data_IF_668513088270
#
_entry.id   IF_668513088270
#
_cell.length_a   1.000
_cell.length_b   1.000
_cell.length_c   1.000
_cell.angle_alpha   90.00
_cell.angle_beta   90.00
_cell.angle_gamma   90.00
#
_symmetry.space_group_name_H-M   'P 1'
#
loop_
_entity.id
_entity.type
_entity.pdbx_description
1 polymer ?
#
# COMPACT_ATOMS: atom_id res chain seq x y z
N UNK A 1 13.67 -11.41 4.44
CA UNK A 1 11.78 -11.16 4.60
C UNK A 1 11.13 -11.95 3.91
N UNK A 2 11.53 -11.94 2.11
CA UNK A 2 11.19 -12.51 1.18
C UNK A 2 11.53 -13.86 1.34
N UNK A 3 12.69 -14.45 1.84
CA UNK A 3 12.85 -16.24 1.96
C UNK A 3 11.15 -16.39 3.13
N UNK A 4 11.89 -15.93 4.13
CA UNK A 4 10.40 -16.52 4.78
C UNK A 4 8.98 -16.26 4.29
N UNK A 5 8.34 -15.69 3.55
CA UNK A 5 7.33 -15.91 2.94
C UNK A 5 7.17 -16.78 2.04
N UNK A 6 8.46 -16.73 1.46
CA UNK A 6 8.49 -17.87 0.14
C UNK A 6 8.32 -19.34 1.35
N UNK A 7 9.01 -19.73 2.23
CA UNK A 7 8.84 -20.62 3.12
C UNK A 7 7.33 -20.79 3.99
N UNK A 8 7.16 -19.96 3.91
CA UNK A 8 5.37 -19.93 4.45
C UNK A 8 4.60 -20.73 3.65
N UNK A 9 4.60 -20.36 2.50
CA UNK A 9 3.67 -20.29 0.86
C UNK A 9 4.18 -21.75 0.32
N UNK A 10 5.62 -22.29 0.78
CA UNK A 10 5.90 -23.48 0.30
C UNK A 10 4.85 -24.59 1.81
N UNK A 11 5.25 -24.25 2.65
CA UNK A 11 4.53 -24.59 4.24
C UNK A 11 3.50 -24.62 4.42
N UNK A 12 2.08 -23.70 3.44
CA UNK A 12 1.36 -23.94 3.82
C UNK A 12 0.58 -24.73 2.31
N UNK A 13 1.72 -25.32 1.60
CA UNK A 13 1.48 -26.16 0.55
C UNK A 13 0.53 -24.92 -0.64
N UNK A 14 0.27 -24.11 -0.86
CA UNK A 14 -0.74 -22.90 -1.87
C UNK A 14 0.26 -22.90 -2.85
N UNK A 15 1.29 -22.97 -3.55
CA UNK A 15 2.34 -23.10 -3.92
C UNK A 15 3.37 -24.14 -4.26
N UNK A 16 3.50 -24.43 -5.92
CA UNK A 16 4.87 -25.62 -5.79
C UNK A 16 5.80 -24.68 -6.12
N UNK A 17 7.36 -24.68 -5.65
CA UNK A 17 8.06 -23.95 -5.64
C UNK A 17 9.10 -24.61 -6.85
N UNK A 18 9.18 -24.70 -7.52
CA UNK A 18 10.57 -25.41 -8.57
C UNK A 18 12.33 -24.61 -8.48
N UNK A 19 11.55 -23.36 -8.55
CA UNK A 19 12.96 -22.17 -8.25
C UNK A 19 12.90 -21.63 -7.05
N UNK A 20 13.18 -21.48 -5.94
CA UNK A 20 13.22 -20.67 -4.77
C UNK A 20 13.72 -19.13 -4.89
N UNK A 21 14.99 -19.21 -6.39
CA UNK A 21 15.60 -17.86 -6.64
C UNK A 21 14.27 -17.51 -7.22
N UNK A 22 14.10 -18.10 -8.05
CA UNK A 22 13.36 -17.22 -9.04
C UNK A 22 11.92 -16.69 -7.96
N UNK A 23 11.54 -17.35 -7.37
CA UNK A 23 10.32 -17.30 -6.11
C UNK A 23 10.64 -16.14 -5.25
N UNK A 24 11.82 -16.09 -5.01
CA UNK A 24 12.31 -15.15 -3.90
C UNK A 24 11.92 -13.83 -4.28
N UNK A 25 12.69 -13.68 -5.93
CA UNK A 25 12.91 -12.60 -6.96
C UNK A 25 11.25 -11.99 -7.28
N UNK A 26 10.72 -12.88 -7.79
CA UNK A 26 9.25 -12.23 -7.36
C UNK A 26 8.47 -11.65 -6.21
N UNK A 27 8.75 -12.31 -4.97
CA UNK A 27 8.62 -11.88 -4.06
C UNK A 27 8.85 -10.56 -3.65
N UNK A 28 9.95 -10.29 -4.21
CA UNK A 28 10.98 -9.05 -3.82
C UNK A 28 10.27 -7.95 -4.33
N UNK A 29 9.76 -8.25 -6.23
CA UNK A 29 9.13 -7.66 -6.87
C UNK A 29 7.79 -6.54 -6.23
N UNK A 30 7.14 -7.63 -6.32
CA UNK A 30 5.75 -7.41 -5.58
C UNK A 30 5.66 -6.50 -4.74
N UNK A 31 6.87 -6.88 -3.42
CA UNK A 31 6.75 -5.95 -2.74
C UNK A 31 7.28 -4.49 -2.66
N UNK A 32 8.19 -4.34 -4.02
CA UNK A 32 8.44 -3.18 -4.56
C UNK A 32 7.58 -2.21 -4.77
N UNK A 33 6.44 -3.24 -5.76
CA UNK A 33 5.55 -2.14 -6.42
C UNK A 33 4.93 -1.92 -5.61
N UNK A 34 4.39 -2.84 -3.92
CA UNK A 34 2.85 -2.51 -3.26
C UNK A 34 3.76 -0.61 -2.55
N UNK A 35 4.84 -1.46 -2.12
CA UNK A 35 5.73 0.23 -1.65
C UNK A 35 5.92 1.24 -2.51
N UNK A 36 5.94 1.59 -4.02
CA UNK A 36 6.06 1.86 -4.44
C UNK A 36 4.56 2.94 -4.71
N UNK A 37 3.43 1.71 -4.90
CA UNK A 37 2.23 1.92 -5.00
C UNK A 37 1.31 2.63 -3.21
N UNK A 38 2.00 2.48 -2.37
CA UNK A 38 1.68 2.78 -1.21
C UNK A 38 2.35 4.40 -1.11
N UNK A 39 3.46 4.99 -1.13
CA UNK A 39 3.64 6.00 -1.35
C UNK A 39 3.79 7.18 -2.52
N UNK A 40 2.81 6.57 -3.51
CA UNK A 40 2.13 7.16 -4.16
C UNK A 40 0.75 7.09 -4.05
N UNK A 41 0.25 6.65 -2.79
CA UNK A 41 -0.98 6.82 -2.61
C UNK A 41 -1.21 7.94 -1.36
N UNK A 42 0.15 8.12 -0.41
CA UNK A 42 -0.02 8.95 1.03
C UNK A 42 0.67 9.97 -0.40
N UNK A 43 1.27 10.20 -0.97
CA UNK A 43 1.44 11.54 -1.51
C UNK A 43 -0.16 12.02 -2.28
N UNK A 44 -0.52 11.42 -3.00
CA UNK A 44 -2.02 12.11 -3.35
C UNK A 44 -3.28 12.21 -2.92
N UNK A 45 -3.07 11.34 -1.68
CA UNK A 45 -3.65 11.74 -0.69
C UNK A 45 -3.23 13.28 0.16
N UNK A 46 -2.09 13.28 0.31
CA UNK A 46 -1.58 14.79 0.57
C UNK A 46 -1.71 15.77 0.02
N UNK A 47 -1.75 15.69 -1.45
CA UNK A 47 -2.19 16.52 -2.42
C UNK A 47 -3.71 16.96 -2.36
N UNK A 48 -4.34 15.83 -2.57
CA UNK A 48 -5.49 16.52 -2.02
C UNK A 48 -6.32 17.19 -1.11
N UNK A 49 -5.42 16.71 0.31
CA UNK A 49 -5.67 17.52 1.35
C UNK A 49 -5.53 19.07 1.42
N UNK A 50 -4.03 19.30 0.42
CA UNK A 50 -3.41 20.44 0.43
C UNK A 50 -4.38 21.59 -1.06
N UNK A 51 -5.33 21.09 -1.76
CA UNK A 51 -5.72 21.57 -2.43
C UNK A 51 -7.30 21.98 -2.03
N UNK A 52 -7.62 21.12 -0.90
CA UNK A 52 -8.91 21.47 0.06
C UNK A 52 -7.89 22.38 1.50
N UNK A 53 -7.10 22.69 1.33
CA UNK A 53 -6.54 23.15 2.71
C UNK A 53 -7.49 24.32 3.04
N UNK A 54 -7.91 25.10 2.45
CA UNK A 54 -8.75 26.41 2.88
C UNK A 54 -10.12 26.10 3.11
N UNK A 55 -10.61 25.26 2.39
CA UNK A 55 -11.88 24.45 3.26
C UNK A 55 -11.52 23.89 4.43
N UNK A 56 -10.62 23.45 4.64
CA UNK A 56 -10.00 22.59 5.95
C UNK A 56 -9.88 23.50 7.02
N UNK A 57 -9.36 24.61 6.76
CA UNK A 57 -8.73 25.11 7.95
C UNK A 57 -10.10 26.02 8.65
N UNK A 58 -10.63 27.08 7.63
CA UNK A 58 -12.49 27.00 7.66
C UNK A 58 -13.53 26.14 8.45
N UNK A 59 -13.61 24.68 8.04
CA UNK A 59 -14.11 23.91 8.96
C UNK A 59 -13.89 23.58 10.22
N UNK A 60 -12.88 24.23 10.55
CA UNK A 60 -11.77 23.09 11.79
C UNK A 60 -12.14 21.76 12.57
N UNK A 61 -11.62 20.76 10.41
CA UNK A 61 -11.35 19.40 10.15
C UNK A 61 -10.43 18.76 10.57
N UNK A 62 -10.16 17.76 11.51
CA UNK A 62 -9.05 17.44 12.17
C UNK A 62 -8.41 17.00 10.77
N UNK A 63 -7.29 17.58 10.33
CA UNK A 63 -6.37 16.89 9.33
C UNK A 63 -5.73 15.65 9.36
N UNK A 64 -5.49 14.89 10.41
CA UNK A 64 -5.00 13.33 10.27
C UNK A 64 -6.14 12.84 10.48
N UNK A 65 -7.11 13.21 10.67
CA UNK A 65 -8.82 12.04 10.67
C UNK A 65 -8.86 12.45 9.02
N UNK A 66 -8.68 13.24 8.42
CA UNK A 66 -9.17 13.81 7.42
C UNK A 66 -8.16 12.57 6.17
N UNK A 67 -6.87 12.44 6.36
CA UNK A 67 -6.01 11.66 5.35
C UNK A 67 -6.08 10.63 5.91
N UNK A 68 -6.10 9.67 7.48
CA UNK A 68 -7.00 8.38 7.19
C UNK A 68 -8.27 8.05 6.06
N UNK A 69 -9.08 9.34 6.68
CA UNK A 69 -10.58 8.63 5.86
C UNK A 69 -10.11 8.73 4.01
N UNK A 70 -8.80 9.61 3.28
CA UNK A 70 -8.67 10.15 2.03
C UNK A 70 -7.76 8.85 1.94
N UNK A 71 -7.07 8.15 2.35
CA UNK A 71 -5.93 7.27 2.25
C UNK A 71 -6.98 6.18 2.06
N UNK A 72 -7.98 5.74 2.51
CA UNK A 72 -8.67 4.71 3.20
C UNK A 72 -9.53 4.56 1.69
N UNK A 73 -10.18 5.83 0.88
CA UNK A 73 -10.98 5.95 -0.23
C UNK A 73 -10.11 5.60 -1.35
N UNK A 74 -9.05 6.45 -1.29
CA UNK A 74 -8.14 6.21 -2.55
C UNK A 74 -7.66 4.70 -2.51
N UNK A 75 -7.11 4.23 -1.50
CA UNK A 75 -6.94 2.85 -1.49
C UNK A 75 -8.03 1.83 -1.79
N UNK A 76 -9.21 1.66 -1.74
CA UNK A 76 -10.56 1.21 -2.15
C UNK A 76 -10.41 1.33 -3.52
N UNK A 77 -10.85 2.86 -4.03
CA UNK A 77 -10.82 3.24 -5.65
C UNK A 77 -9.89 2.41 -6.32
N UNK A 78 -8.96 2.16 -5.79
CA UNK A 78 -7.52 1.60 -6.72
C UNK A 78 -7.39 0.34 -6.32
N UNK A 79 -8.25 -0.46 -5.77
CA UNK A 79 -8.49 -1.90 -5.40
C UNK A 79 -7.44 -1.97 -4.54
N UNK A 80 -6.42 -1.21 -3.53
CA UNK A 80 -5.38 -1.44 -2.17
C UNK A 80 -6.08 -2.15 -1.35
N UNK A 81 -5.47 -3.60 -0.89
CA UNK A 81 -5.59 -3.23 0.66
C UNK A 81 -4.77 -2.42 1.83
N UNK A 82 -5.21 -1.63 2.67
CA UNK A 82 -4.30 -1.48 3.86
C UNK A 82 -4.13 -1.96 5.08
#
# INVERSE_FOLDING_TARGET
MAQAIVKRLAAKKVVDIRDETAARAAVRHVLVDDFVAEERLDADARRLLLEHAKAIKESAADYRRLLGKVKEKLARDRGFTL
#
